data_IF_528727473117
#
_entry.id   IF_528727473117
#
_cell.length_a   1.000
_cell.length_b   1.000
_cell.length_c   1.000
_cell.angle_alpha   90.00
_cell.angle_beta   90.00
_cell.angle_gamma   90.00
#
_symmetry.space_group_name_H-M   'P 1'
#
loop_
_entity.id
_entity.type
_entity.pdbx_description
1 polymer ?
#
# COMPACT_ATOMS: atom_id res chain seq x y z
N UNK A 1 -9.96 -12.73 -12.00
CA UNK A 1 -10.49 -12.36 -11.89
C UNK A 1 -10.01 -11.35 -11.12
N UNK A 2 -9.71 -10.93 -10.95
CA UNK A 2 -9.49 -10.80 -10.47
C UNK A 2 -9.20 -9.71 -9.79
N UNK A 3 -9.51 -8.84 -9.95
CA UNK A 3 -9.38 -7.64 -10.08
C UNK A 3 -9.47 -7.43 -8.48
N UNK A 4 -8.70 -6.59 -7.66
CA UNK A 4 -9.33 -6.44 -6.90
C UNK A 4 -10.35 -5.22 -6.35
N UNK A 5 -10.97 -5.16 -5.68
CA UNK A 5 -11.94 -4.57 -4.64
C UNK A 5 -11.18 -3.35 -4.41
N UNK A 6 -11.83 -2.45 -3.89
CA UNK A 6 -11.52 -0.80 -2.73
C UNK A 6 -11.89 -1.15 -1.99
N UNK A 7 -10.95 -0.40 -0.66
CA UNK A 7 -11.37 -0.36 0.84
C UNK A 7 -11.91 0.95 0.63
N UNK A 8 -13.46 1.05 1.20
CA UNK A 8 -13.48 2.09 1.07
C UNK A 8 -14.78 2.89 2.49
N UNK A 9 -15.26 1.79 3.37
CA UNK A 9 -15.53 2.07 4.27
C UNK A 9 -14.24 2.33 5.50
N UNK A 10 -14.92 3.29 6.58
CA UNK A 10 -13.50 3.26 7.93
C UNK A 10 -13.55 1.76 8.21
N UNK A 11 -14.35 1.24 8.50
CA UNK A 11 -14.69 -0.23 9.40
C UNK A 11 -13.28 -0.82 8.80
N UNK A 12 -13.34 -1.07 7.43
CA UNK A 12 -12.56 -2.03 6.63
C UNK A 12 -11.06 -1.67 7.42
N UNK A 13 -10.93 -0.47 6.91
CA UNK A 13 -9.71 0.08 7.32
C UNK A 13 -8.74 -0.09 8.77
N UNK A 14 -9.99 0.00 9.63
CA UNK A 14 -9.71 -0.27 11.06
C UNK A 14 -9.68 -1.61 11.12
N UNK A 15 -9.97 -2.57 10.79
CA UNK A 15 -9.93 -4.03 10.71
C UNK A 15 -8.40 -3.92 9.95
N UNK A 16 -8.12 -3.75 8.98
CA UNK A 16 -6.50 -3.99 8.61
C UNK A 16 -5.57 -3.48 9.35
N UNK A 17 -5.73 -2.27 9.95
CA UNK A 17 -4.57 -2.03 10.47
C UNK A 17 -4.83 -2.59 12.18
N UNK A 18 -5.37 -3.67 13.03
CA UNK A 18 -6.06 -3.93 13.75
C UNK A 18 -5.72 -5.62 13.31
N UNK A 19 -5.84 -6.31 12.38
CA UNK A 19 -5.45 -7.28 12.34
C UNK A 19 -4.53 -7.89 11.25
N UNK A 20 -3.74 -6.82 10.94
CA UNK A 20 -2.95 -7.24 9.41
C UNK A 20 -1.32 -6.81 10.02
N UNK A 21 -0.49 -7.36 9.28
CA UNK A 21 0.85 -6.84 9.71
C UNK A 21 1.12 -5.90 8.86
N UNK A 22 1.94 -5.20 9.67
CA UNK A 22 2.68 -3.63 8.98
C UNK A 22 4.08 -4.24 8.35
N UNK A 23 4.32 -3.39 7.05
CA UNK A 23 5.58 -3.85 7.07
C UNK A 23 5.86 -1.78 6.43
N UNK A 24 6.96 -1.04 7.38
CA UNK A 24 7.32 -0.02 6.88
C UNK A 24 8.56 0.62 6.54
N UNK A 25 8.31 1.54 5.80
CA UNK A 25 9.29 2.43 4.92
C UNK A 25 9.43 3.81 5.61
N UNK A 26 10.11 4.84 4.83
CA UNK A 26 10.65 6.07 5.32
C UNK A 26 9.10 6.72 4.71
N UNK A 27 9.04 5.79 3.27
CA UNK A 27 7.86 7.05 2.50
C UNK A 27 6.15 6.46 2.94
N UNK A 28 6.13 5.51 2.88
CA UNK A 28 4.93 4.34 2.93
C UNK A 28 5.37 3.04 3.89
N UNK A 29 3.95 2.85 4.61
CA UNK A 29 3.71 1.33 5.50
C UNK A 29 2.87 1.20 4.43
N UNK A 30 2.87 -0.55 4.68
CA UNK A 30 1.81 -1.63 4.13
C UNK A 30 1.49 -1.95 5.51
N UNK A 31 -0.01 -2.37 5.37
CA UNK A 31 -0.59 -3.17 6.37
C UNK A 31 -1.34 -4.31 5.27
N UNK A 32 -1.07 -5.10 5.73
CA UNK A 32 -2.07 -6.66 5.11
C UNK A 32 -2.64 -7.38 5.69
N UNK A 33 -4.22 -7.97 5.23
CA UNK A 33 -4.67 -8.61 6.30
C UNK A 33 -4.92 -9.70 5.48
N UNK A 34 -4.44 -10.97 5.48
CA UNK A 34 -4.29 -12.09 4.24
C UNK A 34 -6.08 -12.52 4.56
N UNK A 35 -6.86 -12.98 3.69
CA UNK A 35 -8.11 -13.29 3.24
C UNK A 35 -8.14 -14.37 2.40
N UNK A 36 -9.58 -15.48 2.23
CA UNK A 36 -9.21 -15.68 1.01
C UNK A 36 -10.42 -15.50 0.04
N UNK A 37 -10.45 -14.27 0.10
CA UNK A 37 -11.66 -13.48 -0.66
C UNK A 37 -11.80 -12.66 -1.87
N UNK A 38 -10.05 -12.67 -2.41
CA UNK A 38 -9.68 -11.93 -3.57
C UNK A 38 -8.82 -10.98 -2.56
N UNK A 39 -8.95 -9.68 -3.62
CA UNK A 39 -7.71 -8.48 -2.81
C UNK A 39 -8.45 -7.27 -2.93
N UNK A 40 -8.21 -6.61 -2.23
CA UNK A 40 -9.00 -5.00 -2.04
C UNK A 40 -7.99 -4.04 -1.66
N UNK A 41 -7.63 -3.10 -1.99
CA UNK A 41 -6.94 -2.37 -1.81
C UNK A 41 -7.06 -0.88 -1.58
N UNK A 42 -6.68 -0.11 -0.33
CA UNK A 42 -6.82 1.35 0.13
C UNK A 42 -5.46 1.98 0.20
N UNK A 43 -5.92 3.39 0.01
CA UNK A 43 -4.22 4.37 0.04
C UNK A 43 -5.16 5.41 0.46
N UNK A 44 -4.31 5.76 1.61
CA UNK A 44 -4.50 6.52 2.56
C UNK A 44 -2.87 7.55 3.08
N UNK A 45 -3.13 9.05 3.55
CA UNK A 45 -2.42 9.47 3.98
C UNK A 45 -2.01 9.44 5.21
N UNK A 46 -0.84 9.19 6.06
CA UNK A 46 -0.84 9.17 7.12
C UNK A 46 -1.37 10.72 7.94
N UNK A 47 -1.04 11.14 9.39
CA UNK A 47 -0.71 12.78 9.70
C UNK A 47 0.51 12.83 9.70
N UNK A 48 0.66 14.35 9.48
CA UNK A 48 2.37 14.70 9.30
C UNK A 48 2.39 15.17 8.41
N UNK A 49 1.51 14.73 7.09
CA UNK A 49 2.93 14.91 5.55
C UNK A 49 2.73 16.12 5.17
N UNK A 50 1.47 17.00 5.85
CA UNK A 50 1.58 18.34 4.98
C UNK A 50 -0.15 18.43 4.97
N UNK A 51 -0.45 20.03 4.00
CA UNK A 51 -1.68 19.74 4.13
C UNK A 51 -2.17 18.93 3.11
N UNK A 52 -3.61 19.77 2.26
CA UNK A 52 -4.42 18.82 1.49
C UNK A 52 -3.56 18.86 0.35
N UNK A 53 -3.15 19.22 -0.40
CA UNK A 53 -2.19 19.67 -1.74
C UNK A 53 -1.21 18.46 -1.67
N UNK A 54 -0.40 17.79 -0.43
CA UNK A 54 0.59 17.61 -0.18
C UNK A 54 0.36 16.09 -0.02
N UNK A 55 -1.07 15.64 0.63
CA UNK A 55 -1.73 14.72 1.14
C UNK A 55 -1.83 13.90 -0.26
N UNK A 56 -2.73 15.01 -0.93
CA UNK A 56 -3.50 14.13 -2.15
C UNK A 56 -2.51 13.78 -3.05
N UNK A 57 -1.26 14.63 -3.39
CA UNK A 57 0.38 14.51 -3.95
C UNK A 57 1.00 13.04 -3.56
N UNK A 58 0.48 12.82 -2.06
CA UNK A 58 1.59 11.85 -1.87
C UNK A 58 0.78 10.59 -2.19
N UNK A 59 -0.94 10.36 -2.16
CA UNK A 59 -1.56 9.25 -2.35
C UNK A 59 -1.49 8.94 -3.39
N UNK A 60 -1.34 9.97 -4.37
CA UNK A 60 -1.57 9.52 -6.28
C UNK A 60 -0.62 9.08 -6.53
N UNK A 61 0.36 9.36 -6.04
CA UNK A 61 1.88 9.06 -6.70
C UNK A 61 2.03 7.44 -5.77
N UNK A 62 1.64 6.87 -4.45
CA UNK A 62 1.38 5.70 -4.09
C UNK A 62 0.31 4.69 -4.79
N UNK A 63 -0.91 5.41 -5.52
CA UNK A 63 -1.67 4.91 -6.42
C UNK A 63 -1.08 4.39 -7.40
N UNK A 64 -0.07 4.95 -7.99
CA UNK A 64 0.53 5.01 -9.42
C UNK A 64 1.70 3.62 -9.15
N UNK A 65 2.39 4.14 -8.20
CA UNK A 65 3.48 2.87 -7.49
C UNK A 65 2.87 1.47 -7.58
N UNK A 66 1.42 1.33 -7.03
CA UNK A 66 0.73 0.24 -6.62
C UNK A 66 0.61 -0.41 -7.54
N UNK A 67 -0.12 0.45 -8.48
CA UNK A 67 -0.70 0.02 -10.01
C UNK A 67 0.59 -0.44 -10.53
N UNK A 68 1.57 -0.23 -10.75
CA UNK A 68 2.82 -0.61 -11.70
C UNK A 68 2.87 -1.86 -11.07
N UNK A 69 2.78 -2.24 -9.52
CA UNK A 69 3.39 -3.44 -9.26
C UNK A 69 2.01 -4.37 -9.19
N UNK A 70 0.88 -4.58 -9.10
CA UNK A 70 -0.36 -5.21 -8.73
C UNK A 70 0.31 -6.30 -9.51
N UNK A 71 0.20 -6.42 -10.58
CA UNK A 71 0.35 -7.16 -11.97
C UNK A 71 1.06 -8.74 -11.04
N UNK A 72 2.14 -8.09 -10.24
CA UNK A 72 3.37 -9.19 -9.56
C UNK A 72 2.62 -9.46 -8.43
N UNK A 73 1.93 -8.89 -7.84
CA UNK A 73 1.19 -9.51 -6.76
C UNK A 73 0.21 -10.89 -6.48
N UNK A 74 0.58 -12.00 -5.80
CA UNK A 74 0.07 -13.27 -5.28
C UNK A 74 -0.89 -13.22 -4.48
N UNK A 75 -0.81 -12.39 -3.30
CA UNK A 75 -1.47 -12.39 -2.19
C UNK A 75 -2.80 -12.06 -2.12
N UNK A 76 -3.68 -12.66 -1.37
CA UNK A 76 -5.23 -12.18 -1.39
C UNK A 76 -5.18 -11.17 -0.52
N UNK A 77 -6.05 -10.70 0.13
CA UNK A 77 -6.73 -9.66 1.29
C UNK A 77 -6.58 -8.47 1.20
N UNK A 78 -7.04 -7.69 2.12
CA UNK A 78 -6.61 -6.66 2.53
C UNK A 78 -5.35 -5.99 2.17
N UNK A 79 -5.30 -4.85 1.70
CA UNK A 79 -3.93 -4.07 1.83
C UNK A 79 -4.18 -2.95 1.65
N UNK A 80 -3.78 -1.98 3.20
CA UNK A 80 -3.72 -0.74 2.95
C UNK A 80 -2.33 -0.04 3.09
N UNK A 81 -2.03 0.72 1.76
CA UNK A 81 -0.98 1.52 1.62
C UNK A 81 -1.20 3.10 1.96
N UNK A 82 -0.66 3.37 3.23
CA UNK A 82 0.27 4.40 3.85
C UNK A 82 0.83 5.43 4.17
N UNK A 83 0.34 6.66 3.04
CA UNK A 83 1.65 7.41 2.78
C UNK A 83 2.02 7.83 4.53
N UNK A 84 3.65 8.00 4.37
CA UNK A 84 4.39 8.52 5.94
C UNK A 84 5.02 9.86 5.39
N UNK A 85 5.52 10.48 6.37
CA UNK A 85 5.95 12.00 6.08
C UNK A 85 7.05 11.56 5.00
N UNK A 86 7.94 11.26 5.10
CA UNK A 86 8.89 10.87 3.84
C UNK A 86 8.21 11.04 2.55
N UNK A 87 7.16 10.87 2.52
CA UNK A 87 6.78 10.52 0.89
C UNK A 87 6.24 12.48 0.81
N UNK A 88 6.70 12.94 1.23
CA UNK A 88 6.19 14.70 0.94
C UNK A 88 7.30 14.60 -0.19
N UNK A 89 8.36 14.28 0.36
CA UNK A 89 9.55 14.98 -0.40
C UNK A 89 10.15 13.93 -1.66
N UNK A 90 9.62 12.95 -1.30
CA UNK A 90 10.35 11.61 -2.02
C UNK A 90 9.92 11.53 -3.23
N UNK A 91 11.03 11.34 -4.46
CA UNK A 91 10.67 11.07 -5.61
C UNK A 91 9.65 9.76 -5.82
N UNK A 92 9.20 9.66 -7.35
CA UNK A 92 8.11 8.48 -7.80
C UNK A 92 8.66 7.22 -7.43
N UNK A 93 10.36 7.10 -8.06
CA UNK A 93 11.53 6.13 -8.46
C UNK A 93 11.59 5.76 -6.73
N UNK A 94 11.68 6.45 -5.84
CA UNK A 94 11.97 6.27 -4.27
C UNK A 94 10.91 5.63 -3.78
N UNK A 95 9.90 6.26 -3.88
CA UNK A 95 8.88 5.20 -3.59
C UNK A 95 8.22 3.94 -4.48
N UNK A 96 8.69 3.78 -5.27
CA UNK A 96 8.52 2.32 -6.22
C UNK A 96 9.34 1.32 -5.73
N UNK A 97 10.57 1.96 -5.28
CA UNK A 97 11.65 0.97 -5.00
C UNK A 97 10.95 0.80 -3.36
N UNK A 98 10.74 0.94 -2.71
CA UNK A 98 10.00 1.22 -1.26
C UNK A 98 9.18 0.53 -1.07
N UNK A 99 8.13 0.03 -2.07
CA UNK A 99 6.79 0.01 -2.34
C UNK A 99 7.05 -1.72 -2.68
N UNK A 100 8.57 -1.45 -3.85
CA UNK A 100 8.90 -3.15 -3.92
C UNK A 100 9.51 -3.88 -2.83
N UNK A 101 10.44 -3.23 -2.19
CA UNK A 101 11.00 -3.79 -0.80
C UNK A 101 9.80 -4.05 0.03
N UNK A 102 9.01 -3.41 0.03
CA UNK A 102 8.02 -3.97 1.04
C UNK A 102 6.60 -5.15 0.93
N UNK A 103 6.94 -5.01 -0.22
CA UNK A 103 5.89 -5.67 -0.88
C UNK A 103 6.45 -7.11 -0.85
N UNK A 104 8.19 -7.37 -1.00
CA UNK A 104 8.70 -8.43 -1.30
C UNK A 104 9.00 -9.30 0.14
N UNK A 105 9.18 -8.12 1.17
CA UNK A 105 9.18 -8.46 2.72
C UNK A 105 8.11 -8.85 3.33
N UNK A 106 7.20 -8.61 2.60
CA UNK A 106 5.65 -9.60 3.09
C UNK A 106 5.37 -10.79 2.29
N UNK A 107 6.09 -10.87 1.61
CA UNK A 107 6.09 -11.97 0.48
C UNK A 107 4.18 -12.07 -0.02
N UNK A 108 4.59 -10.53 -0.89
CA UNK A 108 2.95 -10.19 -1.45
C UNK A 108 3.61 -10.59 -2.91
N UNK A 109 4.46 -10.52 -3.32
CA UNK A 109 4.95 -10.72 -4.65
C UNK A 109 4.81 -12.25 -5.29
N UNK A 110 4.80 -12.47 -6.73
CA UNK A 110 4.26 -13.74 -7.25
C UNK A 110 6.07 -14.29 -7.86
N UNK A 111 5.92 -15.24 -8.10
CA UNK A 111 7.07 -15.57 -8.95
C UNK A 111 8.83 -15.33 -8.95
N UNK A 112 8.43 -14.36 -7.83
CA UNK A 112 9.63 -14.27 -7.35
C UNK A 112 10.85 -15.00 -7.22
N UNK A 113 10.88 -15.80 -7.62
CA UNK A 113 11.86 -16.64 -7.77
C UNK A 113 12.19 -16.38 -7.66
N UNK A 114 12.68 -16.04 -8.60
CA UNK A 114 13.42 -16.14 -8.42
C UNK A 114 13.96 -15.92 -8.15
#
# INVERSE_FOLDING_TARGET
MAGGGRLVSRADFSRVYREGRRYAGQTLALYVRPTQFGRRVGVTAGRGIGGAVVRNRAKRRLREAYRRIEARLCATGDIVVVARPGAAEAGFIEIMREMEALCAAGRLLCGAAT
#
